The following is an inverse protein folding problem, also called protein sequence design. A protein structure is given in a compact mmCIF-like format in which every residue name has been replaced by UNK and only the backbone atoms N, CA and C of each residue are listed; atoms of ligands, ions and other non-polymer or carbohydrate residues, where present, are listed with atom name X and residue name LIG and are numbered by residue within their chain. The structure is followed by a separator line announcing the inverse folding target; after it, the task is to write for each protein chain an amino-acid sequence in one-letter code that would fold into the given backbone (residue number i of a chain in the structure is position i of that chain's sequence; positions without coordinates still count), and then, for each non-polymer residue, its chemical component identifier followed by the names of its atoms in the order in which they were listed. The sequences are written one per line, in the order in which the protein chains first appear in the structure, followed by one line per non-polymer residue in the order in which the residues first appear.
data_IF_240200964644
#
_entry.id   IF_240200964644
#
_cell.length_a   1.000
_cell.length_b   1.000
_cell.length_c   1.000
_cell.angle_alpha   90.00
_cell.angle_beta   90.00
_cell.angle_gamma   90.00
#
_symmetry.space_group_name_H-M   'P 1'
#
loop_
_entity.id
_entity.type
_entity.pdbx_description
1 polymer ?
#
# COMPACT_ATOMS: atom_id res chain seq x y z
N UNK A 1 15.59 5.46 -35.83
CA UNK A 1 15.92 4.25 -34.68
C UNK A 1 15.07 5.22 -33.57
N UNK A 2 13.30 4.24 -33.00
CA UNK A 2 13.32 5.03 -31.76
C UNK A 2 13.41 4.40 -30.14
N UNK A 3 14.27 4.99 -29.54
CA UNK A 3 15.09 4.46 -28.47
C UNK A 3 13.91 3.97 -26.87
N UNK A 4 13.84 2.60 -27.55
CA UNK A 4 12.80 2.19 -26.63
C UNK A 4 13.71 1.64 -25.08
N UNK A 5 12.65 2.32 -23.89
CA UNK A 5 13.13 2.46 -22.68
C UNK A 5 12.63 1.04 -22.27
N UNK A 6 13.72 0.47 -21.33
CA UNK A 6 13.68 -1.00 -21.13
C UNK A 6 12.09 -1.18 -19.99
N UNK A 7 11.74 -2.24 -20.23
CA UNK A 7 10.41 -2.18 -19.47
C UNK A 7 11.00 -2.17 -18.09
N UNK A 8 11.79 -2.87 -17.34
CA UNK A 8 11.96 -2.52 -15.96
C UNK A 8 11.97 -1.27 -15.46
N UNK A 9 12.95 -0.26 -16.09
CA UNK A 9 13.24 0.83 -15.38
C UNK A 9 11.72 1.75 -15.67
N UNK A 10 10.70 1.23 -16.72
CA UNK A 10 9.28 2.05 -16.79
C UNK A 10 8.49 1.82 -15.46
N UNK A 11 8.52 0.14 -14.84
CA UNK A 11 7.77 -0.44 -14.30
C UNK A 11 8.22 0.10 -12.72
N UNK A 12 9.65 -0.30 -12.32
CA UNK A 12 9.95 0.92 -11.29
C UNK A 12 9.69 2.10 -10.93
N UNK A 13 9.67 3.19 -12.11
CA UNK A 13 9.33 4.55 -12.07
C UNK A 13 8.18 4.46 -11.31
N UNK A 14 7.70 3.64 -12.06
CA UNK A 14 5.57 3.94 -11.82
C UNK A 14 4.86 3.22 -10.26
N UNK A 15 6.08 2.03 -10.09
CA UNK A 15 6.14 1.80 -8.68
C UNK A 15 7.06 3.02 -7.53
N UNK A 16 7.18 3.50 -7.85
CA UNK A 16 8.27 4.46 -7.27
C UNK A 16 6.99 6.35 -7.08
N UNK A 17 6.24 6.20 -7.66
CA UNK A 17 5.63 7.67 -8.00
C UNK A 17 4.42 6.95 -7.26
N UNK A 18 3.36 5.67 -7.42
CA UNK A 18 2.36 5.46 -7.33
C UNK A 18 1.75 5.09 -5.64
N UNK A 19 3.23 4.72 -4.51
CA UNK A 19 2.80 3.76 -3.51
C UNK A 19 2.59 4.62 -2.47
N UNK A 20 2.97 5.54 -1.66
CA UNK A 20 2.18 6.64 -0.98
C UNK A 20 1.06 7.69 -1.08
N UNK A 21 1.51 8.46 -2.56
CA UNK A 21 0.69 9.96 -2.87
C UNK A 21 -0.53 9.22 -3.42
N UNK A 22 -0.54 8.25 -4.41
CA UNK A 22 -1.65 7.91 -5.40
C UNK A 22 -1.93 7.12 -4.49
N UNK A 23 -2.29 5.75 -3.63
CA UNK A 23 -2.96 4.96 -2.80
C UNK A 23 -3.33 5.53 -2.00
N UNK A 24 -2.82 7.01 -1.50
CA UNK A 24 -3.50 7.86 -0.01
C UNK A 24 -4.83 8.82 -1.20
N UNK A 25 -4.90 8.89 -2.55
CA UNK A 25 -5.15 9.77 -2.98
C UNK A 25 -6.43 8.64 -3.52
N UNK A 26 -6.62 7.04 -4.00
CA UNK A 26 -7.29 6.10 -4.18
C UNK A 26 -7.98 5.64 -2.89
N UNK A 27 -7.46 5.71 -1.87
CA UNK A 27 -7.98 4.83 -0.63
C UNK A 27 -9.10 6.72 0.18
N UNK A 28 -8.32 7.32 -0.45
CA UNK A 28 -9.69 8.14 0.14
C UNK A 28 -10.79 8.78 -0.77
N UNK A 29 -10.64 8.83 -2.32
CA UNK A 29 -11.57 8.85 -3.54
C UNK A 29 -12.66 7.60 -3.52
N UNK A 30 -11.94 6.13 -3.39
CA UNK A 30 -12.32 5.13 -3.63
C UNK A 30 -12.44 4.15 -2.25
N UNK A 31 -13.08 4.32 -1.13
CA UNK A 31 -12.46 3.27 0.08
C UNK A 31 -12.67 2.13 -0.07
N UNK A 32 -14.08 1.73 -0.49
CA UNK A 32 -14.63 0.46 -0.99
C UNK A 32 -13.66 -0.55 -2.20
N UNK A 33 -13.37 0.26 -3.11
CA UNK A 33 -12.48 -0.57 -3.87
C UNK A 33 -11.03 -0.74 -3.39
N UNK A 34 -10.64 0.37 -2.75
CA UNK A 34 -9.06 0.12 -2.05
C UNK A 34 -9.59 -0.82 -0.58
N UNK A 35 -10.54 -1.12 -0.24
CA UNK A 35 -10.61 -2.27 0.63
C UNK A 35 -10.63 -3.77 -0.27
N UNK A 36 -11.56 -3.91 -0.81
CA UNK A 36 -11.71 -4.95 -1.94
C UNK A 36 -10.56 -5.31 -2.79
N UNK A 37 -9.48 -4.22 -3.35
CA UNK A 37 -7.99 -4.42 -3.46
C UNK A 37 -7.54 -5.50 -2.72
N UNK A 38 -7.36 -5.21 -1.96
CA UNK A 38 -6.35 -5.21 -0.08
C UNK A 38 -6.60 -6.68 -0.22
N UNK A 39 -8.03 -7.01 -0.19
CA UNK A 39 -8.28 -8.37 -0.23
C UNK A 39 -8.38 -9.46 -0.88
N UNK A 40 -7.83 -9.03 -1.90
CA UNK A 40 -7.73 -9.58 -3.33
C UNK A 40 -6.10 -9.88 -2.99
N UNK A 41 -5.16 -8.80 -2.52
CA UNK A 41 -3.74 -9.01 -2.76
C UNK A 41 -3.15 -10.05 -1.87
N UNK A 42 -3.91 -9.98 -0.35
CA UNK A 42 -3.56 -10.66 0.33
C UNK A 42 -4.47 -11.01 1.49
N UNK A 43 -4.42 -12.69 2.11
CA UNK A 43 -5.11 -13.05 2.93
C UNK A 43 -4.94 -12.35 4.64
N UNK A 44 -3.76 -11.84 4.49
CA UNK A 44 -3.39 -11.29 6.07
C UNK A 44 -4.53 -10.13 6.48
N UNK A 45 -5.03 -10.39 7.27
CA UNK A 45 -5.72 -9.39 7.99
C UNK A 45 -5.15 -8.15 8.31
N UNK A 46 -3.78 -8.35 9.08
CA UNK A 46 -3.31 -7.27 9.90
C UNK A 46 -2.83 -6.48 8.89
N UNK A 47 -2.38 -6.99 7.55
CA UNK A 47 -1.51 -6.19 6.24
C UNK A 47 -2.54 -5.11 5.86
N UNK A 48 -4.06 -6.08 5.38
CA UNK A 48 -5.48 -5.37 5.16
C UNK A 48 -5.88 -4.31 6.00
N UNK A 49 -5.86 -3.72 7.21
CA UNK A 49 -5.91 -3.32 8.27
C UNK A 49 -5.21 -2.08 8.52
N UNK A 50 -3.76 -2.82 8.12
CA UNK A 50 -2.74 -1.81 8.10
C UNK A 50 -2.90 -0.36 7.17
N UNK A 51 -3.44 -1.16 5.64
CA UNK A 51 -3.42 -0.90 4.44
C UNK A 51 -4.90 0.59 4.52
N UNK A 52 -6.09 -0.29 5.15
CA UNK A 52 -7.06 0.72 4.83
C UNK A 52 -6.98 2.22 5.92
N UNK A 53 -6.40 1.55 7.26
CA UNK A 53 -6.08 2.76 8.19
C UNK A 53 -5.45 3.67 7.77
N UNK A 54 -4.17 3.22 6.83
CA UNK A 54 -3.01 3.92 6.51
C UNK A 54 -4.15 5.30 5.48
N UNK A 55 -4.28 4.99 4.24
CA UNK A 55 -4.85 5.00 3.27
C UNK A 55 -6.68 5.45 2.86
N UNK A 56 -7.49 4.86 3.70
CA UNK A 56 -8.46 5.35 3.56
C UNK A 56 -8.61 6.10 4.88
N UNK A 57 -8.62 5.16 6.05
CA UNK A 57 -8.71 6.65 7.35
C UNK A 57 -7.87 7.73 7.78
N UNK A 58 -6.54 7.74 6.99
CA UNK A 58 -5.67 8.92 6.88
C UNK A 58 -4.56 8.88 8.37
N UNK A 59 -4.84 7.50 8.89
CA UNK A 59 -3.82 7.45 10.37
C UNK A 59 -1.86 7.16 9.82
N UNK A 60 -1.47 8.01 10.45
CA UNK A 60 -0.02 7.90 10.72
C UNK A 60 0.49 6.63 11.57
N UNK A 61 1.37 5.99 11.43
CA UNK A 61 2.05 4.65 11.31
C UNK A 61 1.47 4.17 13.22
N UNK A 62 2.23 5.52 13.56
CA UNK A 62 2.14 5.01 15.65
C UNK A 62 0.54 5.19 15.89
N UNK A 63 -0.06 5.66 15.32
CA UNK A 63 -1.94 5.80 15.24
C UNK A 63 -2.42 3.97 15.09
N UNK A 64 -1.50 3.93 14.26
CA UNK A 64 -2.27 2.62 13.81
C UNK A 64 -1.68 1.52 14.68
N UNK A 65 -0.02 1.54 15.26
CA UNK A 65 0.37 0.72 16.06
C UNK A 65 -0.24 0.71 17.61
N UNK A 66 -0.50 2.10 18.13
CA UNK A 66 -1.30 1.92 19.16
C UNK A 66 -2.41 1.54 19.39
N UNK A 67 -3.50 1.59 17.61
CA UNK A 67 -4.76 0.76 17.90
C UNK A 67 -4.66 -0.43 17.89
N UNK A 68 -3.44 -0.76 17.44
CA UNK A 68 -3.38 -2.75 17.69
C UNK A 68 -2.59 -3.09 18.03
N UNK A 69 -2.05 -2.23 19.25
CA UNK A 69 -1.34 -2.57 20.75
C UNK A 69 -0.13 -3.18 20.08
N UNK A 70 0.51 -2.77 19.09
CA UNK A 70 1.87 -3.42 18.86
C UNK A 70 3.20 -2.24 18.60
N UNK A 71 4.29 -2.87 18.32
CA UNK A 71 5.13 -1.97 17.81
C UNK A 71 5.16 -1.47 16.16
N UNK A 72 5.37 -0.48 16.32
CA UNK A 72 5.62 0.63 14.97
C UNK A 72 6.11 0.02 13.80
N UNK A 73 7.32 -0.82 14.00
CA UNK A 73 8.35 -1.45 13.25
C UNK A 73 7.46 -2.74 12.96
N UNK A 74 6.80 -3.39 13.19
CA UNK A 74 5.54 -4.46 12.88
C UNK A 74 4.55 -3.95 12.24
N UNK A 75 3.76 -2.77 12.18
CA UNK A 75 3.09 -2.05 11.69
C UNK A 75 3.75 -1.70 10.11
N UNK A 76 4.91 -1.33 10.34
CA UNK A 76 5.84 -0.51 8.74
C UNK A 76 6.37 -2.10 8.32
N UNK A 77 6.43 -2.84 8.72
CA UNK A 77 6.82 -4.24 7.92
C UNK A 77 5.18 -4.88 7.44
N UNK A 78 4.13 -4.97 8.02
CA UNK A 78 2.64 -5.49 7.66
C UNK A 78 2.61 -4.26 6.19
N UNK A 79 2.88 -2.96 6.13
CA UNK A 79 2.77 -2.32 4.98
C UNK A 79 3.78 -2.21 4.26
N UNK A 80 4.97 -2.54 4.29
CA UNK A 80 5.88 -2.99 3.57
C UNK A 80 5.36 -4.35 2.70
N UNK A 81 4.75 -5.33 3.24
CA UNK A 81 4.42 -6.52 2.80
C UNK A 81 3.32 -6.87 1.82
N UNK A 82 2.49 -5.76 2.15
CA UNK A 82 1.46 -5.57 1.04
C UNK A 82 1.76 -4.99 -0.02
N UNK A 83 2.69 -3.41 0.03
CA UNK A 83 3.41 -2.96 -1.33
C UNK A 83 3.65 -3.72 -1.90
N UNK A 84 4.88 -4.86 -1.25
CA UNK A 84 5.19 -5.77 -2.08
C UNK A 84 4.83 -6.37 -2.79
N UNK A 85 3.41 -7.07 -2.00
CA UNK A 85 2.28 -7.90 -3.21
C UNK A 85 1.57 -6.70 -4.10
N UNK A 86 1.30 -5.35 -4.00
CA UNK A 86 0.54 -4.52 -4.89
C UNK A 86 1.61 -4.13 -5.73
N UNK A 87 2.84 -4.18 -5.96
CA UNK A 87 3.56 -4.14 -6.43
C UNK A 87 4.21 -5.38 -7.55
N UNK A 88 3.90 -6.40 -7.04
CA UNK A 88 3.85 -8.40 -7.79
C UNK A 88 2.88 -8.59 -8.77
N UNK A 89 1.86 -7.68 -8.46
CA UNK A 89 0.50 -7.82 -9.16
C UNK A 89 0.69 -7.36 -11.04
#
# INVERSE_FOLDING_TARGET
MQETIPNTIKNNIIRLWLTHHYLRKVGKKYPVFFSKLMEEITDNLNEIRVMKERYVLNKKFEVIALDMNVDPRYVFRLHRQAIDKLISL
#
